data_IF_502139352478
#
_entry.id   IF_502139352478
#
_cell.length_a   1.000
_cell.length_b   1.000
_cell.length_c   1.000
_cell.angle_alpha   90.00
_cell.angle_beta   90.00
_cell.angle_gamma   90.00
#
_symmetry.space_group_name_H-M   'P 1'
#
loop_
_entity.id
_entity.type
_entity.pdbx_description
1 polymer ?
#
# COMPACT_ATOMS: atom_id res chain seq x y z
N UNK A 1 47.57 6.00 -4.00
CA UNK A 1 46.41 7.12 -4.09
C UNK A 1 45.06 6.19 -4.72
N UNK A 2 43.96 5.49 -4.61
CA UNK A 2 42.91 4.63 -5.08
C UNK A 2 41.94 5.53 -6.06
N UNK A 3 42.46 6.31 -7.15
CA UNK A 3 41.10 6.59 -8.31
C UNK A 3 39.75 5.95 -7.98
N UNK A 4 39.03 6.38 -8.21
CA UNK A 4 37.68 6.21 -8.89
C UNK A 4 37.39 5.94 -10.09
N UNK A 5 37.18 4.78 -11.15
CA UNK A 5 37.08 5.31 -12.44
C UNK A 5 35.24 5.62 -12.88
N UNK A 6 34.89 6.41 -14.02
CA UNK A 6 34.17 6.81 -14.09
C UNK A 6 32.86 5.83 -14.28
N UNK A 7 33.08 4.16 -14.90
CA UNK A 7 31.89 3.54 -14.69
C UNK A 7 31.82 3.26 -13.11
N UNK A 8 32.79 3.14 -12.40
CA UNK A 8 32.39 2.62 -11.15
C UNK A 8 31.43 4.12 -10.17
N UNK A 9 32.14 5.06 -10.62
CA UNK A 9 31.22 6.58 -9.97
C UNK A 9 29.89 6.18 -10.22
N UNK A 10 29.69 6.28 -11.48
CA UNK A 10 27.81 6.12 -12.27
C UNK A 10 27.73 5.30 -11.39
N UNK A 11 28.18 3.50 -11.87
CA UNK A 11 27.37 2.69 -10.78
C UNK A 11 27.11 3.23 -8.99
N UNK A 12 27.86 3.55 -8.44
CA UNK A 12 28.15 3.87 -7.50
C UNK A 12 26.75 4.71 -6.78
N UNK A 13 26.99 6.05 -7.46
CA UNK A 13 26.07 7.02 -7.29
C UNK A 13 24.55 6.73 -8.61
N UNK A 14 24.61 5.74 -8.54
CA UNK A 14 23.54 5.25 -10.00
C UNK A 14 23.01 6.27 -10.74
N UNK A 15 23.62 7.22 -11.39
CA UNK A 15 24.40 8.28 -12.90
C UNK A 15 24.36 7.22 -14.17
N UNK A 16 23.83 7.76 -14.83
CA UNK A 16 23.87 7.68 -16.52
C UNK A 16 25.12 8.31 -16.47
N UNK A 17 25.97 7.45 -18.14
CA UNK A 17 27.30 8.08 -18.62
C UNK A 17 26.66 9.49 -18.94
N UNK A 18 25.52 10.37 -19.86
CA UNK A 18 25.88 11.13 -19.61
C UNK A 18 25.63 11.70 -18.98
N UNK A 19 24.94 11.94 -17.17
CA UNK A 19 25.02 12.40 -16.51
C UNK A 19 26.07 13.23 -15.76
N UNK A 20 27.11 12.26 -15.49
CA UNK A 20 28.16 12.27 -15.30
C UNK A 20 29.35 12.65 -15.70
N UNK A 21 28.97 13.16 -17.34
CA UNK A 21 29.83 13.34 -18.39
C UNK A 21 29.16 15.19 -18.46
N UNK A 22 27.85 15.21 -17.66
CA UNK A 22 27.71 16.65 -17.85
C UNK A 22 27.96 17.24 -16.66
N UNK A 23 27.82 16.65 -15.10
CA UNK A 23 28.84 17.13 -14.02
C UNK A 23 30.26 17.73 -14.25
N UNK A 24 30.88 16.76 -15.68
CA UNK A 24 32.26 17.18 -15.61
C UNK A 24 32.20 18.51 -16.58
N UNK A 25 31.28 18.27 -17.82
CA UNK A 25 31.52 19.74 -18.83
C UNK A 25 30.89 21.02 -18.26
N UNK A 26 30.34 21.09 -17.14
CA UNK A 26 30.16 21.92 -16.60
C UNK A 26 30.58 21.94 -14.86
N UNK A 27 32.07 21.77 -14.45
CA UNK A 27 32.80 22.28 -13.91
C UNK A 27 32.16 21.70 -12.16
N UNK A 28 31.49 20.98 -11.88
CA UNK A 28 30.43 20.28 -10.42
C UNK A 28 31.35 19.03 -10.35
N UNK A 29 32.02 18.58 -10.80
CA UNK A 29 33.24 17.35 -10.32
C UNK A 29 34.36 17.25 -11.57
N UNK A 30 35.68 17.77 -11.21
CA UNK A 30 37.02 17.48 -11.99
C UNK A 30 37.64 16.41 -11.68
N UNK A 31 37.83 15.77 -12.99
CA UNK A 31 38.80 14.43 -13.02
C UNK A 31 39.98 14.47 -12.80
N UNK A 32 40.73 13.99 -12.07
CA UNK A 32 42.65 13.84 -11.35
C UNK A 32 42.86 13.75 -12.98
N UNK A 33 42.47 12.86 -14.07
CA UNK A 33 43.21 13.19 -15.29
C UNK A 33 42.55 13.94 -16.27
N UNK A 34 42.32 15.03 -16.11
CA UNK A 34 41.37 16.04 -16.76
C UNK A 34 42.22 15.87 -18.49
N UNK A 35 43.20 15.53 -18.40
CA UNK A 35 43.97 16.27 -19.29
C UNK A 35 44.81 14.96 -20.54
N UNK A 36 44.95 13.80 -19.68
CA UNK A 36 45.15 12.74 -20.03
C UNK A 36 44.51 11.36 -20.61
N UNK A 37 42.91 11.63 -20.27
CA UNK A 37 41.96 10.10 -19.77
C UNK A 37 41.50 9.60 -21.17
N UNK A 38 42.06 10.07 -21.80
CA UNK A 38 41.77 9.41 -23.34
C UNK A 38 42.93 8.02 -23.33
N UNK A 39 44.36 8.56 -23.11
CA UNK A 39 45.32 7.60 -22.80
C UNK A 39 44.97 6.69 -21.82
N UNK A 40 44.42 7.30 -20.66
CA UNK A 40 44.20 6.63 -19.50
C UNK A 40 43.32 5.35 -19.17
N UNK A 41 42.17 5.32 -20.96
CA UNK A 41 41.36 4.57 -20.53
C UNK A 41 40.11 5.07 -19.78
N UNK A 42 39.87 6.36 -19.61
CA UNK A 42 38.68 6.90 -19.02
C UNK A 42 39.06 8.31 -18.34
N UNK A 43 38.14 8.59 -17.15
CA UNK A 43 38.19 9.55 -16.53
C UNK A 43 38.63 8.47 -14.89
N UNK A 44 39.06 9.55 -14.11
CA UNK A 44 39.45 9.46 -13.03
C UNK A 44 39.31 10.06 -12.08
N UNK A 45 38.20 9.71 -10.94
CA UNK A 45 38.37 10.81 -10.07
C UNK A 45 39.31 10.51 -8.75
N UNK A 46 39.63 11.72 -7.93
CA UNK A 46 39.92 10.83 -6.40
C UNK A 46 38.43 11.09 -5.23
N UNK A 47 39.13 9.75 -4.49
CA UNK A 47 37.86 9.34 -3.50
C UNK A 47 37.50 9.92 -2.80
N UNK A 48 37.75 11.34 -2.51
CA UNK A 48 36.62 12.86 -1.88
C UNK A 48 35.67 13.69 -2.67
N UNK A 49 36.57 13.44 -4.10
CA UNK A 49 35.65 14.26 -5.25
C UNK A 49 34.18 13.21 -5.33
N UNK A 50 34.75 11.81 -5.47
CA UNK A 50 33.87 10.76 -5.70
C UNK A 50 33.05 10.80 -4.28
N UNK A 51 32.97 10.35 -3.59
CA UNK A 51 32.62 10.83 -2.17
C UNK A 51 31.51 11.57 -1.98
N UNK A 52 31.86 12.85 -2.35
CA UNK A 52 31.25 14.07 -2.52
C UNK A 52 29.96 14.10 -3.11
N UNK A 53 30.40 13.22 -4.45
CA UNK A 53 29.23 12.76 -5.44
C UNK A 53 28.01 12.26 -4.88
N UNK A 54 28.32 10.99 -4.15
CA UNK A 54 27.89 10.26 -3.50
C UNK A 54 26.71 10.45 -2.51
N UNK A 55 27.10 11.41 -1.73
CA UNK A 55 26.99 11.88 -0.36
C UNK A 55 25.63 12.80 -0.41
N UNK A 56 25.55 13.47 -2.01
CA UNK A 56 24.90 14.08 -2.59
C UNK A 56 23.38 13.33 -3.07
N UNK A 57 24.06 12.05 -3.89
CA UNK A 57 22.64 11.33 -4.02
C UNK A 57 22.38 10.04 -3.57
N UNK A 58 22.93 10.17 -2.06
CA UNK A 58 23.16 8.64 -1.14
C UNK A 58 21.43 9.16 -0.57
N UNK A 59 20.99 7.90 -0.46
CA UNK A 59 19.15 8.19 0.25
C UNK A 59 18.52 8.52 -0.87
N UNK A 60 18.87 9.05 -1.74
CA UNK A 60 17.67 9.72 -2.72
C UNK A 60 17.14 9.14 -3.65
N UNK A 61 15.60 9.05 -3.69
CA UNK A 61 14.98 8.30 -4.49
C UNK A 61 14.11 8.97 -5.69
N UNK A 62 14.76 8.85 -7.07
CA UNK A 62 13.37 9.23 -8.33
C UNK A 62 12.10 8.79 -7.93
N UNK A 63 10.91 10.05 -8.09
CA UNK A 63 9.91 9.78 -8.62
C UNK A 63 9.20 8.18 -8.63
N UNK A 64 10.08 7.92 -9.38
CA UNK A 64 9.94 6.19 -9.59
C UNK A 64 10.11 5.31 -8.69
N UNK A 65 11.19 5.81 -7.98
CA UNK A 65 11.16 4.72 -6.56
C UNK A 65 10.95 5.18 -5.48
N UNK A 66 10.47 6.21 -5.37
CA UNK A 66 9.54 6.92 -4.15
C UNK A 66 8.31 6.29 -4.71
N UNK A 67 7.67 5.98 -5.46
CA UNK A 67 6.27 5.79 -6.05
C UNK A 67 5.93 4.42 -5.92
N UNK A 68 7.26 3.53 -5.94
CA UNK A 68 7.72 2.47 -5.99
C UNK A 68 7.81 1.80 -3.96
N UNK A 69 7.97 2.31 -3.39
CA UNK A 69 8.74 2.26 -1.82
C UNK A 69 7.17 3.05 -0.86
N UNK A 70 6.29 3.95 -1.66
CA UNK A 70 5.38 4.07 -0.86
C UNK A 70 3.98 3.36 -1.85
N UNK A 71 3.95 2.51 -2.94
CA UNK A 71 3.34 1.79 -3.21
C UNK A 71 1.90 2.51 -3.71
N UNK A 72 2.11 3.43 -4.15
CA UNK A 72 1.69 4.68 -4.96
C UNK A 72 1.96 4.54 -6.19
N UNK A 73 0.94 5.46 -6.76
CA UNK A 73 1.24 5.89 -8.30
C UNK A 73 2.50 7.15 -8.55
N UNK A 74 2.63 7.00 -9.37
CA UNK A 74 3.29 8.28 -9.68
C UNK A 74 3.08 10.06 -9.53
N UNK A 75 1.77 9.83 -10.10
CA UNK A 75 1.05 11.23 -9.68
C UNK A 75 0.50 11.47 -8.29
N UNK A 76 0.41 10.51 -7.60
CA UNK A 76 0.27 10.59 -6.06
C UNK A 76 1.15 10.91 -5.35
N UNK A 77 2.44 10.69 -5.76
CA UNK A 77 3.89 11.15 -5.33
C UNK A 77 4.11 12.43 -5.43
N UNK A 78 3.52 12.77 -7.19
CA UNK A 78 3.55 14.39 -7.56
C UNK A 78 2.55 14.72 -6.70
N UNK A 79 1.46 14.96 -6.55
CA UNK A 79 0.70 15.59 -5.88
C UNK A 79 0.79 16.04 -4.53
N UNK A 80 1.14 15.00 -3.80
CA UNK A 80 1.83 15.06 -2.25
C UNK A 80 2.67 15.73 -2.33
N UNK A 81 3.77 15.83 -3.27
CA UNK A 81 4.88 16.81 -3.21
C UNK A 81 4.18 17.95 -3.37
N UNK A 82 3.58 18.87 -4.49
CA UNK A 82 3.35 19.63 -4.93
C UNK A 82 2.19 20.10 -3.48
N UNK A 83 1.57 19.74 -2.88
CA UNK A 83 0.86 20.23 -1.83
C UNK A 83 2.03 20.44 -0.51
N UNK A 84 2.98 20.24 -0.65
CA UNK A 84 4.05 19.94 0.02
C UNK A 84 3.88 18.91 1.32
N UNK A 85 3.15 17.80 0.99
CA UNK A 85 2.98 17.22 2.16
C UNK A 85 3.98 16.49 1.87
N UNK A 86 4.81 16.02 1.20
CA UNK A 86 6.04 15.32 0.48
C UNK A 86 7.18 15.97 0.55
N UNK A 87 7.85 15.82 1.20
CA UNK A 87 9.40 17.03 1.36
C UNK A 87 10.30 16.18 -0.34
N UNK A 88 11.01 16.86 -0.53
CA UNK A 88 11.33 16.87 -2.37
C UNK A 88 12.76 17.67 -2.01
N UNK A 89 14.15 17.01 -2.47
CA UNK A 89 15.56 17.97 -2.66
C UNK A 89 15.46 18.00 -4.66
N UNK A 90 14.93 19.32 -5.27
CA UNK A 90 15.82 19.18 -6.61
C UNK A 90 17.25 19.41 -6.52
N UNK A 91 17.81 17.82 -7.65
CA UNK A 91 19.14 18.03 -7.63
C UNK A 91 19.01 18.25 -9.20
N UNK A 92 20.33 18.45 -9.36
CA UNK A 92 20.48 18.95 -11.04
C UNK A 92 21.32 17.33 -11.56
N UNK A 93 20.64 16.82 -11.88
CA UNK A 93 20.85 15.15 -12.66
C UNK A 93 20.94 15.48 -14.66
N UNK A 94 22.13 15.98 -14.98
CA UNK A 94 22.40 16.26 -16.25
C UNK A 94 22.11 17.84 -16.22
N UNK A 95 20.72 18.21 -17.52
CA UNK A 95 20.48 18.88 -18.04
C UNK A 95 18.93 19.27 -17.33
N UNK A 96 18.46 18.33 -16.44
CA UNK A 96 17.02 19.22 -15.93
C UNK A 96 17.26 18.84 -14.36
N UNK A 97 16.55 19.72 -13.98
CA UNK A 97 16.70 19.47 -11.96
C UNK A 97 15.33 18.43 -12.16
N UNK A 98 15.90 17.68 -11.51
CA UNK A 98 15.34 16.40 -11.19
C UNK A 98 14.58 16.33 -9.53
N UNK A 99 13.35 16.09 -9.17
CA UNK A 99 12.75 15.98 -7.92
C UNK A 99 13.14 14.34 -7.14
N UNK A 100 14.13 14.82 -6.22
CA UNK A 100 14.52 13.53 -5.81
C UNK A 100 14.05 14.18 -4.25
N UNK A 101 13.88 12.58 -3.46
CA UNK A 101 13.48 12.01 -2.32
C UNK A 101 14.05 11.41 -1.49
N UNK A 102 14.14 12.12 -0.13
CA UNK A 102 14.93 11.09 1.05
C UNK A 102 14.04 10.19 1.49
N UNK A 103 14.85 8.88 1.66
CA UNK A 103 14.48 7.81 2.29
C UNK A 103 13.89 7.95 3.14
N UNK A 104 14.64 8.91 4.38
CA UNK A 104 14.05 9.10 5.66
C UNK A 104 12.42 9.99 5.73
N UNK A 105 12.53 10.92 4.79
CA UNK A 105 11.19 11.53 4.26
C UNK A 105 10.24 10.57 4.24
N UNK A 106 10.60 9.91 3.09
CA UNK A 106 9.41 8.57 2.73
C UNK A 106 8.92 7.43 4.07
N UNK A 107 10.01 7.05 4.74
CA UNK A 107 9.68 6.44 5.94
C UNK A 107 8.55 7.33 6.68
N UNK A 108 9.19 8.51 7.14
CA UNK A 108 8.10 9.40 7.76
C UNK A 108 7.14 9.68 7.66
N UNK A 109 6.93 9.44 5.75
CA UNK A 109 5.35 9.82 5.44
C UNK A 109 4.36 8.33 4.85
N UNK A 110 5.46 7.16 4.94
CA UNK A 110 4.70 6.03 5.35
C UNK A 110 4.37 5.42 6.44
N UNK A 111 4.90 5.57 7.50
CA UNK A 111 4.81 6.04 9.32
C UNK A 111 3.38 7.35 9.36
N UNK A 112 3.66 7.89 8.89
CA UNK A 112 2.43 9.24 8.90
C UNK A 112 1.19 9.00 8.30
N UNK A 113 1.29 8.16 6.58
CA UNK A 113 -0.04 7.19 6.15
C UNK A 113 -0.37 6.13 7.16
N UNK A 114 0.60 5.31 7.93
CA UNK A 114 0.34 4.17 8.62
C UNK A 114 -0.83 4.52 10.35
N UNK A 115 -0.17 6.02 10.15
CA UNK A 115 -0.19 6.59 11.57
C UNK A 115 -2.32 7.58 11.51
N UNK A 116 -1.67 7.90 10.26
CA UNK A 116 -3.25 8.24 9.62
C UNK A 116 -4.26 7.19 9.64
N UNK A 117 -3.64 6.14 8.93
CA UNK A 117 -5.02 5.24 8.87
C UNK A 117 -5.05 4.67 9.40
N UNK A 118 -4.08 4.89 11.23
CA UNK A 118 -4.75 4.41 12.50
C UNK A 118 -5.53 4.68 13.38
N UNK A 119 -5.53 5.92 13.28
CA UNK A 119 -6.33 7.25 14.07
C UNK A 119 -7.82 7.78 13.19
N UNK A 120 -7.25 7.35 11.77
CA UNK A 120 -8.68 7.44 11.06
C UNK A 120 -9.18 6.18 10.55
N UNK A 121 -8.08 5.05 11.48
CA UNK A 121 -9.68 3.61 11.71
C UNK A 121 -10.47 4.01 12.73
N UNK A 122 -10.30 4.91 13.34
CA UNK A 122 -11.42 5.24 14.78
C UNK A 122 -12.57 6.40 13.79
N UNK A 123 -12.42 6.70 12.52
CA UNK A 123 -12.91 7.92 12.05
C UNK A 123 -13.09 7.82 10.24
N UNK A 124 -13.20 6.39 9.53
CA UNK A 124 -13.74 6.03 8.24
C UNK A 124 -15.29 5.94 8.94
N UNK A 125 -15.87 6.46 8.66
CA UNK A 125 -17.66 6.54 8.34
C UNK A 125 -17.48 5.01 7.15
N UNK A 126 -17.58 4.13 8.41
CA UNK A 126 -17.22 2.57 7.72
C UNK A 126 -19.24 2.25 6.84
N UNK A 127 -19.03 2.06 5.55
CA UNK A 127 -20.57 2.16 5.24
C UNK A 127 -21.15 0.95 5.94
N UNK A 128 -22.16 1.11 6.85
CA UNK A 128 -22.81 -0.35 6.97
C UNK A 128 -23.71 -1.17 6.15
N UNK A 129 -23.13 -2.44 6.05
CA UNK A 129 -23.32 -3.41 5.22
C UNK A 129 -24.43 -3.66 4.74
N UNK A 130 -25.69 -3.57 5.83
CA UNK A 130 -27.24 -3.64 5.40
C UNK A 130 -28.17 -2.50 6.50
N UNK A 131 -28.91 -2.37 6.37
CA UNK A 131 -30.16 -1.88 7.33
C UNK A 131 -31.40 -1.94 5.99
N UNK A 132 -32.68 -1.76 7.64
CA UNK A 132 -33.91 -2.71 6.69
C UNK A 132 -33.71 -2.74 5.29
N UNK A 133 -33.34 -4.52 5.80
CA UNK A 133 -33.82 -5.20 4.01
C UNK A 133 -32.78 -4.99 2.81
N UNK A 134 -32.04 -4.12 3.04
CA UNK A 134 -30.91 -3.60 1.85
C UNK A 134 -29.53 -4.41 2.27
N UNK A 135 -29.04 -4.58 0.89
CA UNK A 135 -27.46 -5.16 1.32
C UNK A 135 -26.63 -4.47 0.61
N UNK A 136 -25.70 -4.17 0.92
CA UNK A 136 -24.75 -3.06 0.20
C UNK A 136 -23.92 -3.63 -0.91
N UNK A 137 -23.99 -3.46 -2.04
CA UNK A 137 -23.64 -3.14 -3.36
C UNK A 137 -24.84 -4.63 -4.27
N UNK A 138 -25.77 -4.79 -3.34
CA UNK A 138 -26.72 -5.56 -4.48
C UNK A 138 -27.53 -4.90 -4.96
N UNK A 139 -28.23 -5.71 -5.58
CA UNK A 139 -29.22 -4.95 -6.86
C UNK A 139 -30.82 -5.08 -6.35
N UNK A 140 -31.48 -3.99 -7.02
CA UNK A 140 -32.86 -4.32 -6.29
C UNK A 140 -33.16 -3.70 -7.65
N UNK A 141 -34.63 -3.64 -7.94
CA UNK A 141 -35.36 -3.54 -9.17
C UNK A 141 -36.13 -1.96 -8.58
N UNK A 142 -36.04 -1.65 -9.48
CA UNK A 142 -36.97 0.07 -9.57
C UNK A 142 -37.38 0.62 -10.82
N UNK A 143 -38.94 0.17 -11.00
CA UNK A 143 -39.23 0.74 -12.07
C UNK A 143 -38.87 -0.08 -12.84
N UNK A 144 -38.61 -1.17 -13.33
CA UNK A 144 -38.13 -2.36 -13.83
C UNK A 144 -36.79 -2.34 -14.35
N UNK A 145 -35.97 -1.58 -13.58
CA UNK A 145 -34.58 -1.38 -13.55
C UNK A 145 -34.13 -2.47 -12.79
N UNK A 146 -32.55 -2.50 -13.30
CA UNK A 146 -31.76 -3.09 -11.44
C UNK A 146 -31.28 -1.36 -11.51
N UNK A 147 -31.52 -1.28 -10.14
CA UNK A 147 -30.58 -0.23 -9.33
C UNK A 147 -29.58 -0.87 -8.19
N UNK A 148 -28.26 -0.63 -8.12
CA UNK A 148 -27.25 -0.74 -7.69
C UNK A 148 -27.09 -0.32 -6.01
N UNK A 149 -27.88 -1.24 -5.00
CA UNK A 149 -27.46 -0.50 -3.36
C UNK A 149 -26.07 0.28 -3.57
N UNK A 150 -25.87 1.41 -2.92
CA UNK A 150 -24.59 2.24 -2.92
C UNK A 150 -24.58 2.86 -1.04
N UNK A 151 -25.67 3.30 -0.83
CA UNK A 151 -25.48 3.42 0.80
C UNK A 151 -26.78 2.98 0.99
N UNK A 152 -26.83 1.82 2.08
CA UNK A 152 -28.34 1.57 3.23
C UNK A 152 -28.45 2.20 3.85
N UNK A 153 -28.17 3.17 4.68
CA UNK A 153 -29.05 4.19 5.70
C UNK A 153 -29.82 5.25 5.09
N UNK A 154 -29.34 5.85 3.34
CA UNK A 154 -29.66 6.78 3.13
C UNK A 154 -30.47 5.88 2.32
N UNK A 155 -30.54 4.85 2.06
CA UNK A 155 -31.42 4.20 0.57
C UNK A 155 -31.28 4.69 -0.71
N UNK A 156 -30.18 4.43 -1.28
CA UNK A 156 -29.66 5.17 -1.90
C UNK A 156 -28.77 4.26 -2.80
N UNK A 157 -28.93 4.02 -4.60
CA UNK A 157 -28.26 3.45 -5.13
C UNK A 157 -27.93 3.70 -6.19
N UNK A 158 -27.70 2.94 -7.65
CA UNK A 158 -27.67 4.18 -8.75
C UNK A 158 -27.90 2.75 -10.33
N UNK A 159 -28.39 3.27 -10.97
CA UNK A 159 -28.63 2.77 -12.42
C UNK A 159 -27.36 2.03 -13.25
N UNK A 160 -27.45 1.34 -14.31
CA UNK A 160 -26.57 1.19 -15.20
C UNK A 160 -25.80 2.39 -15.81
N UNK A 161 -26.49 3.71 -15.83
CA UNK A 161 -26.14 5.07 -16.16
C UNK A 161 -25.12 5.72 -15.25
N UNK A 162 -25.06 5.13 -13.90
CA UNK A 162 -24.43 5.74 -13.20
C UNK A 162 -25.48 6.79 -12.54
N UNK A 163 -26.85 7.27 -12.87
CA UNK A 163 -27.61 7.83 -12.18
C UNK A 163 -27.77 7.72 -10.65
N UNK A 164 -27.89 8.26 -9.80
CA UNK A 164 -28.65 8.47 -8.56
C UNK A 164 -30.04 8.38 -8.28
N UNK A 165 -30.13 7.08 -7.38
CA UNK A 165 -31.46 6.90 -7.35
C UNK A 165 -32.16 6.32 -5.76
N UNK A 166 -32.88 7.17 -5.29
CA UNK A 166 -33.43 6.89 -4.46
C UNK A 166 -34.20 5.84 -4.00
N UNK A 167 -34.04 4.50 -2.96
CA UNK A 167 -35.04 3.31 -2.80
C UNK A 167 -35.64 3.11 -1.81
N UNK A 168 -36.91 3.37 -2.45
CA UNK A 168 -38.11 3.27 -2.12
C UNK A 168 -38.15 2.35 -0.84
N UNK A 169 -38.99 2.41 0.57
CA UNK A 169 -38.55 1.88 2.41
C UNK A 169 -39.37 0.14 1.90
N UNK A 170 -40.34 -0.01 0.76
CA UNK A 170 -40.97 -1.17 0.28
C UNK A 170 -39.74 -2.14 -0.18
N UNK A 171 -39.06 -1.96 -0.86
CA UNK A 171 -38.02 -2.58 -2.07
C UNK A 171 -36.89 -3.47 -0.85
N UNK A 172 -36.87 -4.54 -1.13
CA UNK A 172 -35.92 -5.34 -0.88
C UNK A 172 -34.49 -5.72 -1.29
N UNK A 173 -33.34 -6.11 -1.00
CA UNK A 173 -32.28 -6.41 -1.70
C UNK A 173 -32.82 -7.76 -2.09
N UNK A 174 -32.15 -8.61 -3.43
CA UNK A 174 -32.38 -9.61 -4.07
C UNK A 174 -31.52 -11.12 -2.71
N UNK A 175 -30.27 -10.31 -2.66
CA UNK A 175 -28.89 -11.68 -1.51
C UNK A 175 -29.59 -11.41 -0.34
N UNK A 176 -30.26 -10.07 0.06
CA UNK A 176 -30.98 -10.22 1.59
C UNK A 176 -31.27 -11.44 2.17
N UNK A 177 -30.15 -11.89 2.79
CA UNK A 177 -31.03 -13.15 3.61
C UNK A 177 -30.38 -13.19 5.29
N UNK A 178 -30.73 -13.45 5.98
CA UNK A 178 -30.81 -13.97 7.71
C UNK A 178 -29.13 -14.40 7.24
N UNK A 179 -28.88 -15.95 6.42
CA UNK A 179 -27.62 -16.51 6.73
C UNK A 179 -26.77 -15.53 6.39
N UNK A 180 -26.94 -14.55 5.32
CA UNK A 180 -25.53 -13.96 5.17
C UNK A 180 -25.11 -13.21 6.43
N UNK A 181 -26.24 -12.55 7.87
CA UNK A 181 -25.83 -11.80 8.50
C UNK A 181 -25.67 -12.70 9.51
N UNK A 182 -26.40 -13.77 9.70
CA UNK A 182 -25.48 -14.88 11.19
C UNK A 182 -24.45 -15.46 10.61
N UNK A 183 -23.81 -15.50 9.26
CA UNK A 183 -22.52 -15.94 9.66
C UNK A 183 -21.66 -15.47 10.72
N UNK A 184 -21.17 -16.95 11.40
CA UNK A 184 -20.20 -16.57 12.67
C UNK A 184 -18.73 -15.45 12.04
N UNK A 185 -18.80 -14.97 13.14
CA UNK A 185 -17.70 -14.04 12.98
C UNK A 185 -16.55 -15.05 13.42
N UNK A 186 -15.64 -14.78 12.28
CA UNK A 186 -14.18 -15.35 12.26
C UNK A 186 -13.23 -14.61 13.74
N UNK A 187 -12.69 -15.06 14.35
CA UNK A 187 -11.72 -14.69 15.55
C UNK A 187 -10.23 -15.02 15.09
N UNK A 188 -9.90 -15.67 13.59
CA UNK A 188 -8.47 -15.34 13.53
C UNK A 188 -8.20 -14.38 13.75
N UNK A 189 -6.81 -14.01 14.01
CA UNK A 189 -6.51 -12.53 13.96
C UNK A 189 -5.67 -12.61 13.06
N UNK A 190 -5.77 -10.90 12.12
CA UNK A 190 -5.47 -10.81 10.84
C UNK A 190 -6.13 -10.63 10.03
N UNK A 191 -6.36 -9.63 8.82
CA UNK A 191 -7.37 -9.55 7.81
C UNK A 191 -6.80 -9.18 6.45
N UNK A 192 -7.50 -9.35 4.94
CA UNK A 192 -6.86 -9.07 3.80
C UNK A 192 -7.22 -7.79 3.61
N UNK A 193 -7.02 -6.82 2.55
CA UNK A 193 -7.25 -6.15 2.55
C UNK A 193 -7.39 -5.39 0.75
N UNK A 194 -8.34 -4.86 0.11
CA UNK A 194 -8.65 -4.71 -0.95
C UNK A 194 -9.09 -3.34 -1.37
N UNK A 195 -8.87 -2.75 -2.58
CA UNK A 195 -8.80 -1.05 -2.83
C UNK A 195 -9.71 -1.49 -4.51
N UNK A 196 -11.24 -1.70 -4.17
CA UNK A 196 -11.66 -1.89 -5.61
C UNK A 196 -12.24 -0.54 -6.27
N UNK A 197 -11.94 -0.66 -7.93
CA UNK A 197 -12.35 0.26 -8.00
C UNK A 197 -14.38 0.90 -8.27
N UNK A 198 -14.90 2.05 -8.27
CA UNK A 198 -15.70 2.41 -8.13
C UNK A 198 -16.53 1.99 -9.77
N UNK A 199 -17.62 1.34 -9.49
CA UNK A 199 -18.37 0.83 -10.78
C UNK A 199 -18.47 -0.34 -11.20
N UNK A 200 -17.21 -0.81 -10.93
CA UNK A 200 -16.81 -2.36 -11.80
C UNK A 200 -16.73 -2.98 -10.95
N UNK A 201 -16.77 -3.34 -9.72
CA UNK A 201 -16.08 -4.46 -8.68
C UNK A 201 -17.17 -4.93 -8.36
N UNK A 202 -18.39 -4.24 -8.11
CA UNK A 202 -19.55 -4.39 -6.95
C UNK A 202 -19.87 -6.04 -6.95
N UNK A 203 -20.41 -6.62 -7.74
CA UNK A 203 -20.89 -8.31 -7.84
C UNK A 203 -19.91 -8.70 -7.12
N UNK A 204 -18.15 -8.13 -6.93
CA UNK A 204 -17.41 -9.32 -6.31
C UNK A 204 -17.01 -8.93 -4.90
N UNK A 205 -17.51 -7.65 -4.71
CA UNK A 205 -17.37 -7.36 -3.01
C UNK A 205 -19.30 -7.87 -2.87
N UNK A 206 -19.86 -7.74 -3.54
CA UNK A 206 -21.03 -8.45 -3.02
C UNK A 206 -21.26 -10.07 -2.63
N UNK A 207 -20.32 -10.82 -3.58
CA UNK A 207 -20.19 -11.94 -3.55
C UNK A 207 -18.85 -12.46 -2.30
N UNK A 208 -18.19 -11.48 -1.71
CA UNK A 208 -17.38 -11.37 -0.85
C UNK A 208 -18.61 -11.40 0.49
N UNK A 209 -19.31 -10.17 0.96
CA UNK A 209 -20.04 -9.90 1.78
C UNK A 209 -21.03 -11.12 1.83
N UNK A 210 -21.37 -11.78 0.92
CA UNK A 210 -22.52 -12.61 0.94
C UNK A 210 -22.06 -14.15 1.10
N UNK A 211 -20.90 -14.59 1.22
CA UNK A 211 -19.71 -15.86 1.52
C UNK A 211 -19.20 -15.66 3.05
N UNK A 212 -18.26 -14.16 3.26
CA UNK A 212 -17.54 -14.47 4.43
C UNK A 212 -18.67 -13.75 5.36
N UNK A 213 -19.56 -13.02 5.29
CA UNK A 213 -20.59 -12.45 6.19
C UNK A 213 -20.80 -11.00 6.61
N UNK A 214 -21.33 -10.78 6.77
CA UNK A 214 -21.19 -8.76 7.40
C UNK A 214 -20.18 -8.50 8.14
N UNK A 215 -20.69 -9.70 9.45
CA UNK A 215 -19.39 -9.55 11.06
C UNK A 215 -17.98 -10.02 10.38
N UNK A 216 -17.51 -10.18 9.01
CA UNK A 216 -16.27 -10.52 8.83
C UNK A 216 -15.58 -9.44 7.64
N UNK A 217 -16.40 -8.60 7.27
CA UNK A 217 -16.12 -7.70 6.25
C UNK A 217 -16.42 -6.38 6.74
N UNK A 218 -15.44 -5.36 6.32
CA UNK A 218 -15.54 -3.20 6.95
C UNK A 218 -15.40 -2.97 5.30
N UNK A 219 -16.41 -2.20 4.85
CA UNK A 219 -16.38 -1.41 3.66
C UNK A 219 -15.73 0.43 3.97
N UNK A 220 -15.10 0.69 3.30
CA UNK A 220 -15.17 1.93 3.53
C UNK A 220 -15.10 2.93 2.41
N UNK A 221 -15.43 3.83 1.72
CA UNK A 221 -15.13 4.97 0.78
C UNK A 221 -14.14 5.59 0.49
N UNK A 222 -13.78 5.77 -0.56
CA UNK A 222 -12.63 6.38 -0.27
C UNK A 222 -12.51 7.44 -1.84
N UNK A 223 -11.57 7.96 -2.40
CA UNK A 223 -11.60 8.73 -3.22
C UNK A 223 -11.46 8.02 -4.45
N UNK A 224 -10.31 6.91 -4.63
CA UNK A 224 -10.38 6.06 -5.73
C UNK A 224 -10.78 4.68 -5.82
N UNK A 225 -11.77 4.19 -4.86
CA UNK A 225 -12.82 3.43 -4.78
C UNK A 225 -13.32 2.98 -3.31
N UNK A 226 -13.58 1.59 -3.25
CA UNK A 226 -13.88 1.12 -2.15
C UNK A 226 -12.88 0.49 -1.09
N UNK A 227 -12.23 0.80 0.10
CA UNK A 227 -11.91 0.08 0.69
C UNK A 227 -11.86 -1.06 1.34
N UNK A 228 -11.61 -2.72 0.83
CA UNK A 228 -12.60 -3.50 1.60
C UNK A 228 -11.53 -4.22 2.35
N UNK A 229 -11.69 -4.22 3.77
CA UNK A 229 -10.98 -5.17 4.79
C UNK A 229 -11.72 -6.55 5.10
N UNK A 230 -11.41 -7.90 4.88
CA UNK A 230 -11.74 -8.91 5.48
C UNK A 230 -11.22 -9.97 6.19
N UNK A 231 -11.75 -10.23 7.22
CA UNK A 231 -10.82 -11.29 7.84
C UNK A 231 -10.72 -12.56 7.15
N UNK A 232 -9.72 -13.80 8.15
CA UNK A 232 -9.46 -14.61 7.33
C UNK A 232 -9.83 -15.79 7.33
N UNK A 233 -10.71 -15.57 6.77
CA UNK A 233 -11.66 -16.96 6.31
C UNK A 233 -11.42 -17.07 4.69
N UNK A 234 -12.44 -17.85 3.90
CA UNK A 234 -12.67 -18.49 3.23
C UNK A 234 -13.75 -18.60 2.07
N UNK A 235 -14.35 -18.33 0.89
CA UNK A 235 -15.28 -18.16 -0.23
C UNK A 235 -15.05 -19.09 -1.20
N UNK A 236 -15.92 -19.69 -1.84
CA UNK A 236 -16.21 -20.57 -3.01
C UNK A 236 -15.21 -19.41 -3.91
N UNK A 237 -14.62 -21.29 -4.59
CA UNK A 237 -13.80 -20.56 -5.58
C UNK A 237 -14.95 -19.96 -7.07
N UNK A 238 -14.05 -19.21 -7.54
CA UNK A 238 -14.55 -18.57 -8.72
C UNK A 238 -13.80 -18.02 -9.41
N UNK A 239 -12.94 -18.79 -10.53
CA UNK A 239 -12.23 -18.10 -11.45
C UNK A 239 -11.97 -16.58 -11.76
N UNK A 240 -13.48 -16.06 -12.10
CA UNK A 240 -13.72 -14.54 -12.34
C UNK A 240 -13.18 -13.60 -11.25
N UNK A 241 -13.64 -14.10 -10.30
CA UNK A 241 -13.72 -13.22 -8.76
C UNK A 241 -11.97 -13.58 -8.13
N UNK A 242 -11.84 -15.14 -8.12
CA UNK A 242 -10.41 -14.73 -7.73
C UNK A 242 -9.13 -13.91 -8.55
N UNK A 243 -9.94 -13.14 -9.86
CA UNK A 243 -8.55 -12.64 -10.72
C UNK A 243 -8.99 -11.23 -10.20
N UNK A 244 -10.38 -10.95 -9.94
CA UNK A 244 -10.15 -9.77 -9.83
C UNK A 244 -9.56 -9.31 -8.65
N UNK A 245 -10.25 -10.33 -7.03
CA UNK A 245 -9.36 -10.46 -5.47
C UNK A 245 -8.12 -9.93 -6.13
N UNK A 246 -7.03 -10.55 -6.90
CA UNK A 246 -5.76 -10.80 -6.95
C UNK A 246 -5.48 -9.15 -7.84
N UNK A 247 -5.78 -9.13 -8.30
CA UNK A 247 -6.32 -7.00 -8.77
C UNK A 247 -5.64 -6.27 -8.13
N UNK A 248 -6.89 -6.34 -7.40
CA UNK A 248 -7.70 -5.63 -5.99
C UNK A 248 -6.76 -5.56 -4.67
N UNK A 249 -5.72 -6.39 -4.71
CA UNK A 249 -5.36 -6.91 -3.22
C UNK A 249 -4.32 -5.97 -2.78
N UNK A 250 -4.73 -5.20 -1.93
CA UNK A 250 -3.47 -4.01 -1.58
C UNK A 250 -2.54 -4.88 -0.55
N UNK A 251 -3.11 -5.68 0.91
CA UNK A 251 -2.53 -6.35 1.83
C UNK A 251 -3.12 -7.58 2.41
N UNK A 252 -2.31 -8.77 2.79
CA UNK A 252 -2.53 -10.06 2.30
C UNK A 252 -2.20 -11.22 1.74
N UNK A 253 -2.54 -12.35 1.58
CA UNK A 253 -2.31 -13.03 0.82
C UNK A 253 -3.59 -13.59 0.02
N UNK A 254 -3.79 -14.61 -0.90
CA UNK A 254 -5.11 -15.35 -1.22
C UNK A 254 -4.77 -16.55 -1.95
N UNK A 255 -5.20 -17.81 -1.22
CA UNK A 255 -4.51 -19.27 -1.77
C UNK A 255 -5.82 -19.97 -2.09
N UNK A 256 -5.30 -20.50 -3.44
CA UNK A 256 -6.48 -21.44 -4.25
C UNK A 256 -5.92 -22.56 -3.78
N UNK A 257 -7.30 -23.61 -2.74
CA UNK A 257 -7.01 -24.57 -2.58
C UNK A 257 -8.55 -25.39 -2.77
N UNK A 258 -8.29 -26.51 -3.55
CA UNK A 258 -10.03 -27.11 -4.09
C UNK A 258 -10.50 -26.33 -4.52
N UNK A 259 -11.65 -26.33 -4.24
CA UNK A 259 -13.03 -25.31 -4.75
C UNK A 259 -13.26 -24.02 -3.67
N UNK A 260 -12.24 -23.83 -2.85
CA UNK A 260 -12.66 -22.62 -2.02
C UNK A 260 -10.97 -21.43 -2.34
N UNK A 261 -11.23 -19.90 -2.28
CA UNK A 261 -10.28 -19.16 -2.14
C UNK A 261 -10.16 -19.06 -0.57
N UNK A 262 -8.83 -18.84 0.03
CA UNK A 262 -8.00 -18.79 1.02
C UNK A 262 -7.62 -17.40 1.42
N UNK A 263 -8.00 -16.57 2.47
CA UNK A 263 -7.48 -15.51 2.70
C UNK A 263 -6.50 -15.41 3.90
N UNK A 264 -5.17 -15.35 3.51
CA UNK A 264 -4.33 -15.71 4.68
C UNK A 264 -3.72 -14.23 4.92
N UNK A 265 -2.42 -14.11 5.63
CA UNK A 265 -1.45 -13.49 6.18
C UNK A 265 -0.08 -14.15 5.50
N UNK A 266 -0.21 -15.01 5.73
CA UNK A 266 0.69 -16.18 5.80
C UNK A 266 1.52 -16.35 6.48
N UNK A 267 0.95 -16.20 8.10
CA UNK A 267 1.23 -16.33 9.53
C UNK A 267 0.68 -17.55 10.16
N UNK A 268 1.10 -18.02 11.02
CA UNK A 268 0.77 -18.65 11.88
C UNK A 268 0.50 -18.29 13.24
N UNK A 269 -0.52 -19.09 14.35
CA UNK A 269 -0.68 -18.14 15.48
C UNK A 269 0.19 -19.01 16.64
N UNK A 270 0.94 -18.68 17.46
CA UNK A 270 1.92 -19.08 18.24
C UNK A 270 1.42 -18.58 19.65
N UNK A 271 0.85 -19.37 20.59
CA UNK A 271 0.61 -19.10 22.10
C UNK A 271 1.95 -19.30 22.79
N UNK A 272 2.18 -18.18 23.61
CA UNK A 272 3.41 -18.36 24.75
C UNK A 272 3.01 -18.10 25.55
N UNK A 273 3.64 -18.58 26.77
CA UNK A 273 3.62 -17.78 28.01
C UNK A 273 4.79 -17.00 28.51
N UNK A 274 5.14 -16.26 28.73
CA UNK A 274 5.93 -15.47 29.09
C UNK A 274 6.36 -14.57 30.44
N UNK A 275 7.53 -14.60 30.79
CA UNK A 275 7.64 -14.08 31.97
C UNK A 275 7.10 -12.81 32.50
N UNK A 276 6.68 -12.09 33.51
CA UNK A 276 6.37 -10.53 32.99
C UNK A 276 7.19 -9.47 32.86
N UNK A 277 8.37 -9.31 33.29
CA UNK A 277 9.74 -9.20 33.07
C UNK A 277 10.29 -9.16 31.55
N UNK A 278 9.85 -10.14 30.80
CA UNK A 278 10.16 -9.98 29.55
C UNK A 278 9.10 -9.17 28.42
N UNK A 279 8.12 -9.25 29.11
CA UNK A 279 6.88 -8.20 28.50
C UNK A 279 6.99 -6.92 28.60
N UNK A 280 7.47 -6.41 29.90
CA UNK A 280 7.80 -5.00 30.05
C UNK A 280 8.74 -4.68 29.72
N UNK A 281 9.57 -5.51 29.06
CA UNK A 281 11.39 -5.01 28.51
C UNK A 281 10.97 -5.11 27.13
N UNK A 282 9.55 -5.99 26.80
CA UNK A 282 9.11 -5.73 25.38
C UNK A 282 8.77 -4.49 24.91
N UNK A 283 7.43 -4.38 26.26
CA UNK A 283 6.77 -2.67 25.73
C UNK A 283 7.61 -1.54 25.77
N UNK A 284 8.85 -1.43 26.58
CA UNK A 284 9.67 -0.55 26.77
C UNK A 284 10.28 -0.62 25.05
N UNK A 285 11.18 -1.90 24.64
CA UNK A 285 11.58 -1.60 23.54
C UNK A 285 10.37 -1.46 22.37
N UNK A 286 9.18 -1.75 22.07
CA UNK A 286 8.44 -1.15 21.49
C UNK A 286 7.86 0.14 21.15
N UNK A 287 7.97 0.85 22.79
CA UNK A 287 7.90 2.68 22.61
C UNK A 287 9.12 3.58 21.62
N UNK A 288 10.39 2.48 22.36
CA UNK A 288 11.52 3.27 21.12
C UNK A 288 11.63 3.25 20.02
N UNK A 289 10.97 1.57 19.52
CA UNK A 289 10.75 1.72 17.90
C UNK A 289 9.88 2.06 17.14
N UNK A 290 8.76 2.81 17.93
CA UNK A 290 7.73 3.55 17.56
C UNK A 290 6.37 2.29 17.26
N UNK A 291 6.68 0.97 18.17
CA UNK A 291 5.40 0.21 17.73
C UNK A 291 4.06 0.20 18.71
N UNK A 292 2.97 -0.07 17.63
CA UNK A 292 1.86 -0.26 19.04
C UNK A 292 1.50 -1.75 19.91
N UNK A 293 2.57 -2.23 19.69
CA UNK A 293 2.74 -3.59 20.49
C UNK A 293 3.68 -3.97 20.73
N UNK A 294 3.77 -4.66 22.07
CA UNK A 294 5.48 -5.45 22.48
C UNK A 294 5.39 -6.62 21.49
N UNK A 295 4.29 -7.36 21.16
CA UNK A 295 4.08 -8.25 20.66
C UNK A 295 4.77 -8.36 19.13
N UNK A 296 5.07 -6.96 18.66
CA UNK A 296 5.73 -7.02 17.15
C UNK A 296 7.54 -7.35 17.46
N UNK A 297 7.84 -6.47 18.66
CA UNK A 297 9.21 -6.79 19.28
C UNK A 297 9.54 -8.31 19.29
N UNK A 298 8.42 -8.95 19.76
CA UNK A 298 8.92 -10.36 19.80
C UNK A 298 8.73 -11.34 18.73
N UNK A 299 8.07 -11.03 17.79
CA UNK A 299 7.90 -11.31 16.48
C UNK A 299 9.30 -10.90 15.78
N UNK A 300 9.51 -10.17 16.02
CA UNK A 300 11.20 -9.57 15.26
C UNK A 300 12.30 -10.53 15.87
N UNK A 301 12.35 -10.41 17.06
CA UNK A 301 13.52 -10.94 17.99
C UNK A 301 13.48 -12.44 17.64
N UNK A 302 12.15 -13.21 17.53
CA UNK A 302 11.89 -14.48 16.86
C UNK A 302 12.43 -15.14 15.59
N UNK A 303 11.90 -14.03 14.87
CA UNK A 303 12.84 -13.76 13.57
C UNK A 303 13.84 -14.02 13.04
N UNK A 304 14.70 -13.34 14.20
CA UNK A 304 15.84 -12.57 14.10
C UNK A 304 17.01 -14.10 14.37
N UNK A 305 16.32 -14.59 15.23
CA UNK A 305 17.16 -16.08 15.79
C UNK A 305 16.78 -17.24 14.83
N UNK A 306 15.50 -17.75 14.35
CA UNK A 306 14.96 -18.54 13.92
C UNK A 306 14.65 -18.77 12.20
N UNK A 307 14.97 -17.24 11.59
CA UNK A 307 15.55 -17.65 10.13
C UNK A 307 16.75 -17.60 9.74
N UNK A 308 17.73 -18.17 10.65
CA UNK A 308 18.84 -18.56 9.95
C UNK A 308 19.20 -19.98 9.32
#
# INVERSE_FOLDING_TARGET
>A
MNYISFEELCTMAKLSKGQLSYLIKHKQIEPANLKSWKADGGYRFHEEDAMRILEIYKGLYTLKEAATYLQKSKTYVSNMAKEGALPFKEVLKGKRREKLYHIEDLKEFRRSMDNVNTESQRMYDHLPLYTNNLLLFDSVTLDGQPVRVIDVTKRNGINLQNEHMTIAEEVSSNHFSQTCIQITRITKPGDVTFLFPVYTAYDVMLYIISHLGVSNVLVSKKNEGYLMKCKLGNIPYDAHIFRVLNTCLISGYLQQEKDRIYFTNNKEHVSLYLDRSIIENAKQKAIEKGYKGYKKVLEEILADELNN
#
